data_IF_850893524049
#
_entry.id   IF_850893524049
#
_cell.length_a   1.000
_cell.length_b   1.000
_cell.length_c   1.000
_cell.angle_alpha   90.00
_cell.angle_beta   90.00
_cell.angle_gamma   90.00
#
_symmetry.space_group_name_H-M   'P 1'
#
loop_
_entity.id
_entity.type
_entity.pdbx_description
1 polymer ?
#
# COMPACT_ATOMS: atom_id res chain seq x y z
N UNK A 1 12.07 -19.24 -14.33
CA UNK A 1 11.47 -18.89 -13.19
C UNK A 1 10.33 -17.79 -13.32
N UNK A 2 8.62 -17.97 -12.93
CA UNK A 2 7.93 -17.62 -13.21
C UNK A 2 7.91 -16.54 -11.93
N UNK A 3 8.21 -15.28 -11.34
CA UNK A 3 8.46 -14.59 -10.23
C UNK A 3 7.00 -13.75 -10.28
N UNK A 4 6.05 -13.91 -11.30
CA UNK A 4 4.81 -13.32 -11.07
C UNK A 4 3.65 -14.59 -11.00
N UNK A 5 2.53 -14.40 -10.15
CA UNK A 5 1.68 -15.62 -9.75
C UNK A 5 0.14 -14.72 -9.96
N UNK A 6 -0.99 -15.55 -10.20
CA UNK A 6 -2.48 -14.47 -9.89
C UNK A 6 -2.68 -14.93 -8.45
N UNK A 7 -1.74 -15.46 -7.61
CA UNK A 7 -2.07 -15.06 -5.98
C UNK A 7 -1.86 -13.53 -5.22
N UNK A 8 -2.91 -13.31 -4.21
CA UNK A 8 -2.88 -12.16 -3.56
C UNK A 8 -2.19 -11.59 -3.03
N UNK A 9 -1.36 -10.51 -3.00
CA UNK A 9 -0.25 -10.36 -2.56
C UNK A 9 0.21 -10.40 -0.88
N UNK A 10 -0.69 -10.79 0.34
CA UNK A 10 -1.16 -11.39 1.07
C UNK A 10 -0.40 -12.88 1.63
N UNK A 11 -1.15 -13.48 0.51
CA UNK A 11 -0.13 -14.85 -0.25
C UNK A 11 0.82 -15.10 -0.54
N UNK A 12 1.18 -14.29 -1.83
CA UNK A 12 2.29 -14.01 -2.18
C UNK A 12 3.25 -14.30 -1.71
N UNK A 13 3.35 -13.00 -0.76
CA UNK A 13 4.32 -12.38 -0.08
C UNK A 13 3.75 -11.64 0.92
N UNK A 14 3.78 -12.35 2.40
CA UNK A 14 3.29 -11.94 4.04
C UNK A 14 4.19 -10.96 4.26
N UNK A 15 5.57 -10.85 4.06
CA UNK A 15 6.26 -9.83 4.46
C UNK A 15 5.82 -8.28 3.80
N UNK A 16 6.01 -8.15 2.71
CA UNK A 16 5.65 -7.10 1.78
C UNK A 16 4.36 -7.03 2.30
N UNK A 17 3.26 -7.45 2.50
CA UNK A 17 1.65 -7.31 2.42
C UNK A 17 2.15 -6.59 3.96
N UNK A 18 2.46 -7.04 5.21
CA UNK A 18 2.24 -6.53 6.55
C UNK A 18 3.32 -4.73 6.59
N UNK A 19 4.18 -4.67 5.37
CA UNK A 19 4.82 -3.65 5.60
C UNK A 19 3.70 -2.75 5.17
N UNK A 20 3.09 -3.31 3.82
CA UNK A 20 2.06 -2.14 2.76
C UNK A 20 0.97 -1.57 4.29
N UNK A 21 0.75 -2.95 4.95
CA UNK A 21 -0.50 -2.46 5.93
C UNK A 21 0.02 -1.54 7.09
N UNK A 22 0.97 -1.75 7.41
CA UNK A 22 1.80 -0.76 8.35
C UNK A 22 1.68 0.53 8.41
N UNK A 23 2.26 0.47 6.97
CA UNK A 23 2.41 1.79 6.43
C UNK A 23 0.59 2.66 6.51
N UNK A 24 0.08 1.92 5.73
CA UNK A 24 -1.70 2.46 5.66
C UNK A 24 -2.08 3.21 7.12
N UNK A 25 -1.72 2.21 8.45
CA UNK A 25 -2.14 2.80 9.40
C UNK A 25 -1.37 4.07 10.15
N UNK A 26 0.42 4.32 9.79
CA UNK A 26 0.86 5.03 9.77
C UNK A 26 0.33 6.56 9.09
N UNK A 27 -0.19 6.04 7.90
CA UNK A 27 -0.51 7.56 7.16
C UNK A 27 -1.94 7.77 8.13
N UNK A 28 -3.22 6.80 7.97
CA UNK A 28 -4.14 6.89 8.63
C UNK A 28 -4.11 7.68 9.96
N UNK A 29 -3.03 7.57 10.72
CA UNK A 29 -3.16 7.66 12.28
C UNK A 29 -2.48 8.78 12.44
N UNK A 30 -1.85 10.02 11.40
CA UNK A 30 -0.68 10.75 12.01
C UNK A 30 -1.70 11.89 11.18
N UNK A 31 -1.68 13.61 11.20
CA UNK A 31 -2.47 14.39 10.83
C UNK A 31 -1.04 15.12 9.53
N UNK A 32 -1.19 14.53 8.42
CA UNK A 32 0.34 14.98 7.43
C UNK A 32 -0.18 16.52 7.02
N UNK A 33 0.76 17.18 7.25
CA UNK A 33 0.62 18.37 7.42
C UNK A 33 2.11 19.18 6.01
N UNK A 34 2.85 18.36 5.93
CA UNK A 34 3.36 18.67 4.46
C UNK A 34 2.87 18.80 2.98
N UNK A 35 3.06 20.50 2.94
CA UNK A 35 2.43 21.05 1.96
C UNK A 35 2.42 20.48 0.28
N UNK A 36 3.25 19.68 0.26
CA UNK A 36 3.69 18.37 -1.01
C UNK A 36 3.21 17.38 -1.04
N UNK A 37 2.52 17.05 0.17
CA UNK A 37 1.61 15.50 0.09
C UNK A 37 0.38 15.37 0.32
N UNK A 38 -0.44 14.71 -0.29
CA UNK A 38 -1.75 14.56 -0.58
C UNK A 38 -2.27 13.16 -0.47
N UNK A 39 -3.35 12.81 -0.40
CA UNK A 39 -3.83 11.27 -0.62
C UNK A 39 -4.60 11.09 -1.98
N UNK A 40 -4.46 10.69 -2.58
CA UNK A 40 -4.98 10.36 -4.12
C UNK A 40 -6.09 9.19 -4.18
N UNK A 41 -6.79 9.58 -5.16
CA UNK A 41 -8.09 8.60 -4.58
C UNK A 41 -7.96 7.24 -5.26
N UNK A 42 -8.80 5.88 -4.90
CA UNK A 42 -8.70 4.88 -5.40
C UNK A 42 -9.00 4.60 -6.64
N UNK A 43 -9.63 4.96 -7.49
CA UNK A 43 -9.50 5.28 -9.23
C UNK A 43 -7.83 5.43 -9.47
N UNK A 44 -7.33 6.40 -8.64
CA UNK A 44 -6.08 6.76 -9.41
C UNK A 44 -5.34 5.60 -9.29
N UNK A 45 -5.12 4.40 -8.24
CA UNK A 45 -4.57 3.55 -7.98
C UNK A 45 -4.78 2.04 -8.46
N UNK A 46 -6.01 2.35 -9.24
CA UNK A 46 -6.46 0.54 -9.72
C UNK A 46 -6.21 1.23 -11.33
N UNK A 47 -5.66 2.24 -11.80
CA UNK A 47 -5.93 2.89 -13.21
C UNK A 47 -4.20 2.50 -13.60
#
# INVERSE_FOLDING_TARGET
>A
MSYITEARLEEADKEIFDLVEAELERQTTHLEMIASENFTSPAVMEA
#
